data_IF_082678059453
#
_entry.id   IF_082678059453
#
_cell.length_a   1.000
_cell.length_b   1.000
_cell.length_c   1.000
_cell.angle_alpha   90.00
_cell.angle_beta   90.00
_cell.angle_gamma   90.00
#
_symmetry.space_group_name_H-M   'P 1'
#
loop_
_entity.id
_entity.type
_entity.pdbx_description
1 polymer ?
#
# COMPACT_ATOMS: atom_id res chain seq x y z
N UNK A 1 -24.39 -0.94 -10.56
CA UNK A 1 -23.60 0.32 -11.75
C UNK A 1 -22.59 1.07 -11.05
N UNK A 2 -21.35 0.37 -11.66
CA UNK A 2 -20.13 1.79 -10.92
C UNK A 2 -19.85 2.47 -11.62
N UNK A 3 -20.62 3.59 -12.15
CA UNK A 3 -19.94 4.60 -13.16
C UNK A 3 -18.83 5.29 -12.69
N UNK A 4 -18.02 4.94 -13.92
CA UNK A 4 -16.67 5.86 -14.33
C UNK A 4 -16.82 6.67 -13.59
N UNK A 5 -16.04 7.03 -12.17
CA UNK A 5 -15.94 8.47 -11.75
C UNK A 5 -14.56 9.36 -12.20
N UNK A 6 -14.75 10.38 -12.36
CA UNK A 6 -13.48 11.67 -12.72
C UNK A 6 -12.47 10.50 -11.67
N UNK A 7 -11.21 11.12 -12.50
CA UNK A 7 -9.79 10.96 -11.55
C UNK A 7 -9.81 11.10 -10.23
N UNK A 8 -9.86 10.19 -9.48
CA UNK A 8 -10.14 10.02 -7.93
C UNK A 8 -8.57 10.60 -7.73
N UNK A 9 -9.09 11.57 -6.34
CA UNK A 9 -7.81 12.61 -6.15
C UNK A 9 -6.85 11.75 -5.50
N UNK A 10 -5.70 12.31 -5.04
CA UNK A 10 -4.43 11.10 -4.07
C UNK A 10 -5.33 11.17 -2.90
N UNK A 11 -6.00 11.98 -2.38
CA UNK A 11 -6.29 11.63 -1.35
C UNK A 11 -7.82 10.46 -1.24
N UNK A 12 -8.52 10.99 -2.92
CA UNK A 12 -9.57 9.97 -2.68
C UNK A 12 -9.07 8.10 -2.57
N UNK A 13 -8.18 8.46 -3.64
CA UNK A 13 -7.67 6.93 -3.93
C UNK A 13 -7.05 6.56 -2.48
N UNK A 14 -6.29 6.99 -1.79
CA UNK A 14 -5.98 6.62 -0.58
C UNK A 14 -6.94 6.24 0.72
N UNK A 15 -8.41 6.64 0.27
CA UNK A 15 -8.79 5.97 1.63
C UNK A 15 -9.86 4.96 0.99
N UNK A 16 -10.33 4.82 -0.60
CA UNK A 16 -10.30 3.68 -1.16
C UNK A 16 -9.15 2.30 -1.32
N UNK A 17 -8.12 2.72 -1.52
CA UNK A 17 -7.15 1.67 -0.82
C UNK A 17 -7.47 0.87 0.67
N UNK A 18 -7.71 2.05 1.74
CA UNK A 18 -8.12 1.71 2.99
C UNK A 18 -8.76 0.93 3.28
N UNK A 19 -10.14 1.29 2.49
CA UNK A 19 -11.36 0.75 2.06
C UNK A 19 -11.43 -0.68 1.89
N UNK A 20 -10.35 -0.82 0.75
CA UNK A 20 -10.48 -2.18 0.01
C UNK A 20 -8.98 -3.18 1.16
N UNK A 21 -8.33 -2.67 1.76
CA UNK A 21 -7.34 -3.33 2.29
C UNK A 21 -7.99 -3.28 3.36
N UNK A 22 -9.59 -3.25 4.40
CA UNK A 22 -10.09 -3.77 5.28
C UNK A 22 -10.96 -4.65 5.06
N UNK A 23 -11.75 -4.36 3.75
CA UNK A 23 -12.67 -5.24 3.48
C UNK A 23 -12.40 -6.43 2.94
N UNK A 24 -10.86 -6.45 2.50
CA UNK A 24 -9.97 -8.07 1.92
C UNK A 24 -10.58 -7.90 -0.03
N UNK A 25 -10.89 -6.78 -0.33
CA UNK A 25 -11.00 -7.13 -1.85
C UNK A 25 -9.93 -6.92 -2.21
N UNK A 26 -8.78 -7.90 -2.42
CA UNK A 26 -7.78 -8.01 -2.75
C UNK A 26 -7.67 -8.01 -4.42
N UNK A 27 -8.90 -8.43 -5.33
CA UNK A 27 -9.05 -8.35 -6.71
C UNK A 27 -9.34 -6.75 -6.96
N UNK A 28 -9.98 -6.15 -6.60
CA UNK A 28 -10.50 -4.62 -6.77
C UNK A 28 -8.77 -3.96 -6.17
N UNK A 29 -8.48 -4.39 -4.62
CA UNK A 29 -6.91 -3.92 -4.92
C UNK A 29 -6.20 -3.84 -5.43
N UNK A 30 -5.71 -4.54 -6.17
CA UNK A 30 -4.68 -4.67 -6.65
C UNK A 30 -4.75 -3.78 -8.07
N UNK A 31 -6.15 -4.08 -8.76
CA UNK A 31 -6.64 -3.64 -10.07
C UNK A 31 -6.80 -2.02 -9.77
N UNK A 32 -6.94 -1.47 -8.99
CA UNK A 32 -7.06 -0.02 -8.35
C UNK A 32 -5.75 0.93 -8.57
N UNK A 33 -5.10 -0.52 -7.74
CA UNK A 33 -3.54 0.20 -7.15
C UNK A 33 -3.11 0.38 -8.15
N UNK A 34 -2.68 -0.74 -8.90
CA UNK A 34 -1.52 -0.87 -10.23
C UNK A 34 -1.61 0.15 -11.63
N UNK A 35 -3.04 1.07 -11.04
CA UNK A 35 -3.29 1.59 -12.72
C UNK A 35 -3.44 2.98 -12.07
N UNK A 36 -2.87 3.38 -10.88
CA UNK A 36 -3.23 5.01 -10.37
C UNK A 36 -1.56 5.50 -10.86
N UNK A 37 -1.63 7.05 -11.53
CA UNK A 37 -0.91 7.74 -12.10
C UNK A 37 0.43 8.19 -10.62
N UNK A 38 -0.29 8.64 -10.14
CA UNK A 38 0.33 9.36 -8.43
C UNK A 38 1.43 8.32 -8.07
N UNK A 39 2.67 9.42 -7.29
CA UNK A 39 3.43 8.61 -6.57
C UNK A 39 3.02 8.28 -5.21
N UNK A 40 3.85 7.26 -3.86
CA UNK A 40 2.85 7.15 -3.02
C UNK A 40 3.55 8.44 -2.22
N UNK A 41 4.18 8.93 -2.17
CA UNK A 41 4.74 10.07 -2.15
C UNK A 41 4.05 11.69 -1.79
N UNK A 42 3.28 11.22 -2.74
CA UNK A 42 2.23 12.88 -3.10
C UNK A 42 0.73 12.72 -1.94
N UNK A 43 0.78 11.17 -1.54
CA UNK A 43 -0.53 11.21 -0.39
C UNK A 43 -0.38 12.02 0.40
N UNK A 44 -1.81 13.14 0.72
CA UNK A 44 -2.06 13.91 1.66
C UNK A 44 -2.02 13.37 2.94
N UNK A 45 -1.53 14.18 4.10
CA UNK A 45 -1.94 13.50 5.05
C UNK A 45 -2.95 13.66 5.52
N UNK A 46 -3.33 12.91 6.26
CA UNK A 46 -4.72 12.57 6.74
C UNK A 46 -5.57 13.41 7.57
N UNK A 47 -4.58 13.91 8.52
CA UNK A 47 -4.25 14.36 9.57
C UNK A 47 -5.55 13.24 10.90
N UNK A 48 -5.38 12.43 10.56
CA UNK A 48 -6.24 11.62 11.05
C UNK A 48 -6.13 11.32 12.63
N UNK A 49 -7.23 11.73 13.81
CA UNK A 49 -7.21 12.12 15.24
C UNK A 49 -7.22 10.64 15.81
N UNK A 50 -7.58 9.45 14.91
CA UNK A 50 -7.69 7.80 15.50
C UNK A 50 -5.93 7.49 15.45
N UNK A 51 -5.68 7.42 16.76
CA UNK A 51 -4.02 6.62 16.17
C UNK A 51 -4.03 5.22 15.80
N UNK A 52 -4.71 4.15 15.93
CA UNK A 52 -4.60 3.38 15.03
C UNK A 52 -5.18 3.32 13.71
N UNK A 53 -5.76 4.35 13.45
CA UNK A 53 -6.04 4.12 11.78
C UNK A 53 -5.04 5.53 11.18
N UNK A 54 -4.46 6.13 12.11
CA UNK A 54 -2.99 6.63 11.07
C UNK A 54 -2.33 6.06 11.24
N UNK A 55 -1.90 5.02 12.46
CA UNK A 55 -0.84 3.86 11.81
C UNK A 55 -0.80 2.84 11.05
N UNK A 56 -2.13 2.59 11.18
CA UNK A 56 -2.41 1.71 9.23
C UNK A 56 -2.41 2.28 8.06
N UNK A 57 -2.79 3.44 8.21
CA UNK A 57 -2.65 3.92 7.16
C UNK A 57 -1.05 4.17 6.70
N UNK A 58 -0.55 4.53 7.86
CA UNK A 58 1.11 4.56 7.95
C UNK A 58 1.51 3.79 7.26
N UNK A 59 1.42 2.23 7.77
CA UNK A 59 1.93 1.15 7.48
C UNK A 59 1.88 0.41 5.94
N UNK A 60 0.21 1.22 5.78
CA UNK A 60 -0.16 1.11 4.43
C UNK A 60 0.61 1.62 3.33
N UNK A 61 1.47 2.92 3.25
CA UNK A 61 2.19 3.33 2.39
C UNK A 61 3.09 2.79 2.45
N UNK A 62 3.61 2.28 3.40
CA UNK A 62 5.22 1.90 3.36
C UNK A 62 4.97 0.49 2.80
N UNK A 63 4.16 -0.58 3.04
CA UNK A 63 3.50 -1.61 1.41
C UNK A 63 3.80 -1.20 0.59
N UNK A 64 2.93 -0.48 0.27
CA UNK A 64 2.73 -0.31 -1.35
C UNK A 64 4.16 0.47 -2.00
N UNK A 65 4.93 1.23 -1.14
CA UNK A 65 5.84 1.67 -1.26
C UNK A 65 7.09 0.65 -1.40
N UNK A 66 7.34 -0.77 -0.61
CA UNK A 66 7.82 -1.50 -0.66
C UNK A 66 7.54 -2.87 -1.79
N UNK A 67 6.22 -2.85 -2.11
CA UNK A 67 5.78 -3.84 -3.67
C UNK A 67 6.09 -2.80 -4.73
N UNK A 68 5.73 -1.34 -4.61
CA UNK A 68 6.52 -0.91 -5.65
C UNK A 68 7.77 -1.36 -6.27
N UNK A 69 8.69 -1.33 -5.38
CA UNK A 69 10.25 -0.98 -5.28
C UNK A 69 10.81 -2.69 -5.09
N UNK A 70 10.57 -3.11 -5.08
CA UNK A 70 10.18 -4.83 -5.39
C UNK A 70 10.14 -5.02 -7.35
N UNK A 71 8.89 -4.63 -7.56
CA UNK A 71 8.79 -4.67 -9.54
C UNK A 71 9.85 -3.48 -10.09
N UNK A 72 9.92 -2.74 -9.42
CA UNK A 72 11.24 -1.44 -10.27
C UNK A 72 12.54 -2.49 -10.46
N UNK A 73 13.00 -3.11 -8.91
CA UNK A 73 13.97 -3.70 -8.86
C UNK A 73 14.15 -5.06 -9.49
N UNK A 74 12.84 -5.94 -9.99
CA UNK A 74 12.42 -7.30 -11.09
C UNK A 74 12.58 -6.72 -12.65
N UNK A 75 12.60 -5.03 -12.65
CA UNK A 75 12.50 -4.45 -13.59
C UNK A 75 11.32 -4.19 -14.57
N UNK A 76 10.53 -3.92 -13.37
CA UNK A 76 8.91 -3.86 -14.03
C UNK A 76 8.70 -2.30 -13.09
N UNK A 77 9.26 -0.93 -13.88
CA UNK A 77 8.95 0.48 -13.31
C UNK A 77 7.28 0.64 -13.10
N UNK A 78 6.73 1.20 -13.11
CA UNK A 78 5.44 1.47 -12.86
C UNK A 78 4.46 2.28 -14.12
N UNK A 79 5.33 3.39 -15.18
CA UNK A 79 5.10 3.51 -16.08
C UNK A 79 5.81 2.58 -17.44
N UNK A 80 6.08 1.67 -16.95
CA UNK A 80 5.96 0.90 -18.28
C UNK A 80 5.09 0.31 -19.54
N UNK A 81 5.86 0.95 -20.83
CA UNK A 81 4.76 0.88 -21.67
C UNK A 81 4.38 0.00 -22.29
N UNK A 82 3.39 -0.16 -22.80
CA UNK A 82 2.37 -1.63 -22.94
C UNK A 82 3.15 -2.40 -24.08
N UNK A 83 4.19 -1.40 -25.02
CA UNK A 83 5.00 -2.22 -25.95
C UNK A 83 6.13 -2.04 -25.67
N UNK A 84 7.61 -2.63 -25.05
CA UNK A 84 8.96 -2.12 -24.77
C UNK A 84 9.80 -2.50 -25.51
N UNK A 85 9.88 -1.59 -26.48
CA UNK A 85 11.12 -1.28 -27.42
C UNK A 85 12.65 -1.68 -27.04
N UNK A 86 12.93 -1.51 -25.92
CA UNK A 86 14.03 -1.12 -25.24
C UNK A 86 13.85 -1.37 -23.55
N UNK A 87 14.20 -2.87 -23.13
CA UNK A 87 14.29 -3.21 -21.99
C UNK A 87 15.50 -2.78 -21.07
N UNK A 88 16.57 -2.56 -21.73
CA UNK A 88 17.77 -2.16 -20.66
C UNK A 88 17.55 -0.90 -20.47
N UNK A 89 17.04 0.34 -21.60
CA UNK A 89 16.68 1.10 -20.77
C UNK A 89 15.57 1.52 -20.01
N UNK A 90 14.68 0.60 -20.38
CA UNK A 90 13.49 0.21 -18.69
C UNK A 90 14.02 -0.15 -17.71
N UNK A 91 15.08 -1.10 -17.42
CA UNK A 91 15.59 -1.32 -16.54
C UNK A 91 16.47 -0.28 -15.60
N UNK A 92 16.53 0.50 -16.45
CA UNK A 92 17.68 1.33 -15.97
C UNK A 92 17.02 2.07 -15.27
N UNK A 93 15.91 2.87 -15.95
CA UNK A 93 14.96 3.30 -14.86
C UNK A 93 14.56 2.85 -13.26
N UNK A 94 15.25 2.92 -12.59
CA UNK A 94 15.06 2.89 -11.15
C UNK A 94 14.65 3.92 -10.01
N UNK A 95 13.75 4.59 -10.69
CA UNK A 95 12.74 5.18 -9.20
C UNK A 95 11.93 4.30 -8.57
N UNK A 96 12.92 4.46 -7.21
CA UNK A 96 12.19 3.91 -6.07
C UNK A 96 11.69 5.11 -5.40
N UNK A 97 9.78 4.46 -5.31
CA UNK A 97 8.83 4.89 -4.62
C UNK A 97 9.39 5.44 -2.81
N UNK A 98 9.20 6.29 -2.48
CA UNK A 98 9.26 6.63 -0.88
C UNK A 98 7.79 6.77 -0.28
N UNK A 99 7.49 6.40 0.82
CA UNK A 99 6.55 6.87 1.75
C UNK A 99 6.77 8.38 1.62
N UNK A 100 5.15 8.73 2.31
CA UNK A 100 4.87 10.59 2.03
C UNK A 100 5.41 10.72 3.26
N UNK A 101 6.39 12.16 3.18
CA UNK A 101 7.01 12.29 4.58
C UNK A 101 6.07 12.61 5.93
N UNK A 102 5.07 12.63 5.97
CA UNK A 102 3.79 12.93 7.01
C UNK A 102 4.17 11.33 7.58
N UNK A 103 4.42 10.32 6.49
CA UNK A 103 4.75 8.95 7.59
C UNK A 103 5.71 8.10 8.61
N UNK A 104 6.36 9.23 8.55
CA UNK A 104 7.41 9.24 9.47
C UNK A 104 7.07 10.25 10.56
N UNK A 105 6.46 10.88 10.28
CA UNK A 105 5.58 11.64 12.08
C UNK A 105 5.09 10.87 12.84
N UNK A 106 4.28 9.99 12.24
CA UNK A 106 3.12 9.01 13.23
C UNK A 106 4.09 8.31 13.57
N UNK A 107 4.11 8.22 15.31
CA UNK A 107 4.50 7.32 16.55
C UNK A 107 3.72 6.12 16.34
N UNK A 108 4.80 4.79 16.64
CA UNK A 108 4.32 3.29 16.40
C UNK A 108 2.87 3.27 17.90
N UNK A 109 2.31 2.28 17.39
CA UNK A 109 0.97 1.78 18.20
C UNK A 109 2.03 1.28 19.98
N UNK A 110 1.76 1.98 21.12
CA UNK A 110 2.19 1.31 22.31
C UNK A 110 1.65 -0.01 22.60
N UNK A 111 0.32 -0.27 21.66
CA UNK A 111 -0.25 -1.65 21.69
C UNK A 111 -0.35 -2.17 20.51
N UNK A 112 0.42 -3.30 20.13
CA UNK A 112 0.20 -4.00 18.50
C UNK A 112 -1.31 -3.69 18.18
N UNK A 113 -1.20 -3.22 17.18
CA UNK A 113 -2.78 -3.35 16.46
C UNK A 113 -2.65 -4.37 15.90
N UNK A 114 -3.90 -5.53 16.11
CA UNK A 114 -4.05 -7.09 15.88
C UNK A 114 -4.91 -7.07 14.58
N UNK A 115 -4.97 -7.21 12.99
CA UNK A 115 -6.06 -7.09 12.26
C UNK A 115 -6.75 -8.74 12.29
N UNK A 116 -7.57 -9.28 13.19
CA UNK A 116 -7.65 -10.58 12.84
C UNK A 116 -9.27 -11.18 12.14
N UNK A 117 -8.84 -11.51 11.12
CA UNK A 117 -10.09 -12.73 10.96
C UNK A 117 -9.66 -13.09 9.69
N UNK A 118 -9.91 -14.50 9.38
CA UNK A 118 -9.34 -15.64 8.27
C UNK A 118 -8.68 -14.94 7.15
N UNK A 119 -7.52 -15.99 6.85
CA UNK A 119 -6.80 -16.17 5.83
C UNK A 119 -6.30 -14.90 4.96
N UNK A 120 -4.67 -14.35 5.34
CA UNK A 120 -3.93 -14.08 4.50
C UNK A 120 -3.62 -12.63 4.27
N UNK A 121 -2.29 -11.66 4.54
CA UNK A 121 -1.34 -11.24 4.49
C UNK A 121 -0.71 -11.10 5.72
N UNK A 122 0.62 -12.11 4.69
CA UNK A 122 1.63 -11.89 5.76
C UNK A 122 2.91 -10.54 5.11
N UNK A 123 3.47 -9.99 6.02
CA UNK A 123 4.02 -8.92 5.90
C UNK A 123 5.74 -8.60 6.51
N UNK A 124 6.88 -8.21 5.92
CA UNK A 124 8.30 -8.40 6.52
C UNK A 124 8.49 -8.08 8.00
N UNK A 125 9.70 -8.03 8.35
CA UNK A 125 10.03 -7.69 9.56
C UNK A 125 9.97 -6.33 9.39
N UNK A 126 10.16 -5.76 9.06
CA UNK A 126 10.34 -4.30 8.95
C UNK A 126 9.53 -3.51 9.08
N UNK A 127 7.87 -4.40 8.85
CA UNK A 127 6.72 -3.39 9.74
C UNK A 127 6.21 -3.25 11.36
N UNK A 128 6.92 -4.32 11.86
CA UNK A 128 7.19 -4.54 13.30
C UNK A 128 7.10 -3.42 14.18
N UNK A 129 8.08 -2.30 13.58
CA UNK A 129 8.57 -1.00 13.78
C UNK A 129 7.54 0.33 14.30
N UNK A 130 6.10 -0.16 13.66
CA UNK A 130 5.28 0.54 13.94
C UNK A 130 3.65 0.11 14.84
N UNK A 131 4.19 -0.97 15.26
CA UNK A 131 2.98 -1.36 16.22
C UNK A 131 1.78 -2.28 15.30
N UNK A 132 2.34 -2.71 14.17
CA UNK A 132 1.13 -2.81 13.85
C UNK A 132 1.59 -4.70 13.34
N UNK A 133 0.30 -5.92 13.78
CA UNK A 133 0.70 -6.97 14.27
C UNK A 133 -0.33 -7.83 13.24
N UNK A 134 -0.36 -8.13 11.74
CA UNK A 134 -1.50 -8.68 11.63
C UNK A 134 -1.08 -10.40 11.98
N UNK A 135 -1.93 -10.86 12.94
CA UNK A 135 -1.73 -12.50 13.25
C UNK A 135 -2.71 -13.57 12.63
N UNK A 136 -2.76 -14.62 11.39
CA UNK A 136 -3.46 -15.25 10.95
C UNK A 136 -3.88 -15.93 12.25
N UNK A 137 -5.49 -16.10 12.17
CA UNK A 137 -5.76 -17.24 12.99
C UNK A 137 -5.89 -18.41 12.17
N UNK A 138 -4.79 -19.28 12.61
CA UNK A 138 -4.99 -20.69 12.23
C UNK A 138 -6.30 -21.70 12.97
N UNK A 139 -7.53 -21.21 11.92
CA UNK A 139 -8.37 -22.25 12.13
C UNK A 139 -8.15 -23.61 11.81
N UNK A 140 -7.47 -24.24 12.86
CA UNK A 140 -7.34 -25.51 12.84
C UNK A 140 -8.71 -26.51 12.83
N UNK A 141 -8.98 -26.94 11.82
CA UNK A 141 -10.23 -27.75 11.21
C UNK A 141 -9.72 -28.63 12.38
N UNK A 142 -10.73 -28.80 13.34
CA UNK A 142 -11.13 -30.51 13.96
C UNK A 142 -12.10 -31.02 13.16
#
# INVERSE_FOLDING_TARGET
>A
MFGVRGYDTAAACFYRIYELAVTRDNVRFREYFCHRPWPIASFPDPCDSNPRRAAFLTTLTRILCASFNERIERGLPRDAPAYIADFEALRAQKILGRPPSWAAKVMPLVEPLVLSRGDALEFSDELRDIGIIMKASHSSFT
#
